data_IF_394544432180
#
_entry.id   IF_394544432180
#
_cell.length_a   1.000
_cell.length_b   1.000
_cell.length_c   1.000
_cell.angle_alpha   90.00
_cell.angle_beta   90.00
_cell.angle_gamma   90.00
#
_symmetry.space_group_name_H-M   'P 1'
#
loop_
_entity.id
_entity.type
_entity.pdbx_description
1 polymer ?
#
# COMPACT_ATOMS: atom_id res chain seq x y z
N UNK A 1 1.16 -0.58 16.57
CA UNK A 1 2.86 -1.57 17.05
C UNK A 1 3.56 -2.01 15.74
N UNK A 2 4.90 -1.98 16.01
CA UNK A 2 5.87 -3.28 14.33
C UNK A 2 5.97 -4.36 15.39
N UNK A 3 6.00 -5.24 14.68
CA UNK A 3 6.56 -6.74 14.66
C UNK A 3 7.85 -6.89 13.88
N UNK A 4 9.04 -7.79 14.69
CA UNK A 4 10.14 -7.83 13.62
C UNK A 4 10.20 -9.48 14.19
N UNK A 5 10.77 -10.43 13.60
CA UNK A 5 10.57 -12.34 13.43
C UNK A 5 11.73 -11.98 13.56
N UNK A 6 12.25 -13.22 14.51
CA UNK A 6 13.52 -13.44 14.73
C UNK A 6 14.32 -14.63 13.30
N UNK A 7 15.58 -14.31 13.55
CA UNK A 7 16.13 -15.21 12.00
C UNK A 7 15.79 -16.75 12.17
N UNK A 8 15.97 -16.84 13.23
CA UNK A 8 15.05 -18.08 13.22
C UNK A 8 13.71 -19.07 12.59
N UNK A 9 12.66 -18.01 12.30
CA UNK A 9 11.74 -18.31 11.82
C UNK A 9 11.48 -18.73 10.46
N UNK A 10 11.02 -19.63 10.48
CA UNK A 10 11.03 -20.32 8.85
C UNK A 10 9.29 -20.76 8.51
N UNK A 11 8.63 -20.32 9.36
CA UNK A 11 7.03 -20.37 9.17
C UNK A 11 6.49 -19.91 10.01
N UNK A 12 5.35 -19.21 9.72
CA UNK A 12 4.36 -17.90 10.10
C UNK A 12 3.41 -19.34 10.17
N UNK A 13 2.58 -19.73 11.28
CA UNK A 13 1.46 -20.78 11.35
C UNK A 13 0.04 -19.92 10.95
N UNK A 14 -0.83 -20.55 10.94
CA UNK A 14 -2.62 -20.31 10.33
C UNK A 14 -2.93 -19.12 11.59
N UNK A 15 -3.69 -18.48 10.93
CA UNK A 15 -4.05 -17.23 12.05
C UNK A 15 -3.16 -16.43 12.78
N UNK A 16 -2.06 -16.90 13.03
CA UNK A 16 -0.54 -16.22 14.16
C UNK A 16 -0.85 -14.96 14.69
N UNK A 17 -1.00 -13.60 13.73
CA UNK A 17 -1.26 -12.60 14.06
C UNK A 17 -2.77 -12.15 13.18
N UNK A 18 -4.13 -12.90 13.33
CA UNK A 18 -5.53 -12.59 12.98
C UNK A 18 -5.79 -11.41 14.25
N UNK A 19 -6.05 -10.15 13.48
CA UNK A 19 -7.07 -9.36 13.86
C UNK A 19 -5.78 -8.38 15.08
N UNK A 20 -5.02 -8.69 15.23
CA UNK A 20 -3.72 -7.88 15.59
C UNK A 20 -3.74 -6.36 15.37
N UNK A 21 -3.77 -5.08 15.69
CA UNK A 21 -3.44 -4.03 15.82
C UNK A 21 -1.38 -4.07 15.22
N UNK A 22 -1.42 -4.50 14.27
CA UNK A 22 -0.19 -4.29 13.90
C UNK A 22 0.07 -3.27 12.55
N UNK A 23 1.34 -1.77 12.86
CA UNK A 23 1.31 -1.12 11.50
C UNK A 23 2.23 -1.69 11.05
N UNK A 24 3.40 -2.54 10.64
CA UNK A 24 4.10 -3.04 10.08
C UNK A 24 4.72 -4.48 10.78
N UNK A 25 5.28 -5.18 9.77
CA UNK A 25 5.68 -6.69 9.46
C UNK A 25 7.17 -6.62 9.14
N UNK A 26 8.38 -7.04 9.70
CA UNK A 26 9.58 -7.26 8.94
C UNK A 26 9.62 -8.53 9.20
N UNK A 27 9.64 -9.74 8.01
CA UNK A 27 10.12 -10.87 8.00
C UNK A 27 11.45 -11.14 7.66
N UNK A 28 12.51 -12.34 8.07
CA UNK A 28 13.39 -12.61 8.35
C UNK A 28 13.40 -13.61 6.65
N UNK A 29 14.72 -13.50 6.47
CA UNK A 29 14.79 -14.06 4.56
C UNK A 29 14.69 -15.52 4.98
N UNK A 30 14.75 -16.28 6.13
CA UNK A 30 14.10 -17.68 6.49
C UNK A 30 12.96 -18.33 6.01
N UNK A 31 11.62 -17.28 6.28
CA UNK A 31 10.70 -17.40 6.27
C UNK A 31 10.44 -17.65 4.93
N UNK A 32 9.31 -19.22 4.54
CA UNK A 32 9.07 -19.65 3.37
C UNK A 32 7.90 -19.67 3.23
N UNK A 33 7.26 -20.17 4.02
CA UNK A 33 5.65 -20.03 4.34
C UNK A 33 4.84 -19.53 5.54
N UNK A 34 3.77 -18.56 5.15
CA UNK A 34 2.94 -17.74 5.68
C UNK A 34 1.45 -18.42 5.65
N UNK A 35 1.21 -18.81 6.59
CA UNK A 35 -0.22 -19.75 6.72
C UNK A 35 -1.24 -18.85 6.38
N UNK A 36 -2.27 -19.53 6.31
CA UNK A 36 -3.86 -19.34 6.28
C UNK A 36 -3.88 -18.21 7.26
N UNK A 37 -4.74 -17.57 6.93
CA UNK A 37 -5.30 -15.87 7.72
C UNK A 37 -4.32 -15.53 8.88
N UNK A 38 -2.60 -15.79 8.14
CA UNK A 38 -1.92 -15.57 9.59
C UNK A 38 -2.13 -13.73 9.62
N UNK A 39 -2.02 -13.04 8.85
CA UNK A 39 -2.44 -11.58 8.98
C UNK A 39 -3.83 -10.81 8.71
N UNK A 40 -5.14 -11.77 8.80
CA UNK A 40 -6.27 -11.23 8.46
C UNK A 40 -6.73 -10.16 9.50
N UNK A 41 -7.20 -9.17 8.89
CA UNK A 41 -8.13 -8.39 9.81
C UNK A 41 -6.98 -7.73 10.25
N UNK A 42 -5.68 -7.63 10.51
CA UNK A 42 -4.76 -6.57 10.52
C UNK A 42 -5.15 -5.43 10.01
N UNK A 43 -6.27 -4.52 10.52
CA UNK A 43 -6.86 -3.63 10.08
C UNK A 43 -5.54 -2.14 10.00
N UNK A 44 -4.81 -2.03 10.27
CA UNK A 44 -3.90 -0.97 10.70
C UNK A 44 -2.43 -1.29 9.94
N UNK A 45 -2.46 -2.69 9.36
CA UNK A 45 -1.32 -2.69 8.93
C UNK A 45 -1.15 -2.14 7.48
N UNK A 46 -0.32 -1.32 7.03
CA UNK A 46 0.26 -0.87 6.05
C UNK A 46 1.64 -0.49 4.95
N UNK A 47 2.23 -1.45 5.77
CA UNK A 47 3.51 -2.27 5.10
C UNK A 47 3.98 -3.33 5.19
N UNK A 48 4.11 -4.09 4.47
CA UNK A 48 4.57 -5.66 4.75
C UNK A 48 5.58 -5.46 3.15
N UNK A 49 7.00 -6.46 3.53
CA UNK A 49 8.14 -6.34 2.61
C UNK A 49 7.82 -8.02 2.86
N UNK A 50 7.62 -8.82 1.76
CA UNK A 50 7.34 -10.16 1.41
C UNK A 50 8.68 -10.86 1.54
N UNK A 51 8.87 -11.96 2.14
CA UNK A 51 10.46 -12.81 2.23
C UNK A 51 10.61 -13.14 1.04
N UNK A 52 12.04 -12.96 0.74
CA UNK A 52 12.52 -13.50 -0.92
C UNK A 52 12.50 -14.77 -1.30
N UNK A 53 12.86 -15.86 -0.27
CA UNK A 53 12.01 -17.36 0.06
C UNK A 53 10.75 -18.08 0.03
N UNK A 54 9.70 -16.57 0.30
CA UNK A 54 8.71 -17.41 -0.14
C UNK A 54 7.85 -17.58 -0.95
N UNK A 55 7.17 -19.10 -0.98
CA UNK A 55 6.89 -20.02 -2.38
C UNK A 55 5.68 -20.13 -2.42
N UNK A 56 4.95 -19.48 -1.12
CA UNK A 56 3.81 -19.35 -1.51
C UNK A 56 2.62 -18.17 -0.60
N UNK A 57 1.27 -17.78 -1.14
CA UNK A 57 0.60 -16.36 -0.50
C UNK A 57 -0.39 -17.38 -0.28
N UNK A 58 -0.46 -17.80 1.12
CA UNK A 58 -2.12 -18.71 2.02
C UNK A 58 -3.21 -17.83 1.42
N UNK A 59 -4.06 -18.72 2.02
CA UNK A 59 -5.71 -18.34 1.62
C UNK A 59 -5.93 -17.04 2.80
N UNK A 60 -6.64 -16.24 2.15
CA UNK A 60 -6.33 -15.22 3.40
C UNK A 60 -5.47 -13.99 4.04
N UNK A 61 -4.23 -14.81 3.71
CA UNK A 61 -2.94 -14.16 4.87
C UNK A 61 -2.99 -12.48 4.77
N UNK A 62 -3.45 -11.70 3.71
CA UNK A 62 -3.94 -10.24 4.24
C UNK A 62 -5.43 -9.68 3.88
N UNK A 63 -5.81 -11.02 4.21
CA UNK A 63 -7.85 -10.15 4.16
C UNK A 63 -8.29 -9.49 4.84
N UNK A 64 -8.46 -8.21 4.69
CA UNK A 64 -9.57 -7.31 5.60
C UNK A 64 -8.16 -5.82 5.92
N UNK A 65 -6.92 -6.09 5.43
CA UNK A 65 -6.02 -5.58 6.11
C UNK A 65 -6.13 -4.45 5.10
N UNK A 66 -7.04 -3.24 5.36
CA UNK A 66 -7.74 -2.20 4.80
C UNK A 66 -6.57 -1.02 4.47
N UNK A 67 -6.03 -0.82 5.45
CA UNK A 67 -4.28 0.07 5.08
C UNK A 67 -3.48 -0.46 4.50
N UNK A 68 -2.98 -1.80 4.07
CA UNK A 68 -1.54 -2.19 3.47
C UNK A 68 -1.54 -1.43 2.33
N UNK A 69 -0.84 -0.72 1.93
CA UNK A 69 -0.40 -0.31 0.83
C UNK A 69 0.02 -1.37 -0.33
N UNK A 70 1.17 -0.59 -1.69
CA UNK A 70 1.00 -1.30 -2.99
C UNK A 70 2.50 -2.28 -2.18
N UNK A 71 2.02 -3.58 -2.68
CA UNK A 71 2.96 -4.51 -2.80
C UNK A 71 3.77 -5.41 -3.75
N UNK A 72 4.96 -6.27 -3.45
CA UNK A 72 5.36 -6.44 -4.95
C UNK A 72 5.81 -7.82 -3.87
N UNK A 73 5.29 -8.91 -5.01
CA UNK A 73 5.20 -10.27 -4.62
C UNK A 73 6.54 -10.44 -5.54
N UNK A 74 7.61 -11.69 -4.28
CA UNK A 74 8.84 -11.72 -4.76
C UNK A 74 8.70 -12.94 -6.10
N UNK A 75 10.17 -13.50 -6.79
CA UNK A 75 9.99 -14.39 -7.79
C UNK A 75 10.02 -15.45 -7.76
N UNK A 76 10.25 -15.75 -6.28
CA UNK A 76 10.42 -17.17 -5.56
C UNK A 76 8.74 -17.39 -5.55
N UNK A 77 7.54 -16.50 -5.50
CA UNK A 77 6.23 -17.33 -5.22
C UNK A 77 5.98 -17.79 -6.02
N UNK A 78 5.41 -18.86 -6.20
CA UNK A 78 4.60 -19.62 -7.18
C UNK A 78 2.63 -19.35 -7.23
N UNK A 79 2.40 -19.42 -6.09
CA UNK A 79 0.91 -19.47 -5.73
C UNK A 79 0.76 -18.45 -4.74
N UNK A 80 -0.35 -17.78 -5.17
CA UNK A 80 -0.89 -16.61 -4.63
C UNK A 80 -2.57 -17.63 -4.09
N UNK A 81 -3.13 -17.64 -3.31
CA UNK A 81 -4.73 -18.35 -3.18
C UNK A 81 -5.45 -17.38 -2.78
N UNK A 82 -6.63 -17.99 -2.90
CA UNK A 82 -7.81 -16.95 -2.76
C UNK A 82 -8.38 -16.02 -1.99
N UNK A 83 -9.03 -15.22 -1.77
CA UNK A 83 -8.82 -13.91 -0.96
C UNK A 83 -7.43 -13.54 0.08
N UNK A 84 -6.31 -14.05 -0.74
CA UNK A 84 -4.82 -13.10 0.05
C UNK A 84 -4.75 -12.11 0.18
N UNK A 85 -5.54 -11.30 -0.54
CA UNK A 85 -5.57 -9.37 -0.78
C UNK A 85 -6.72 -9.23 -0.51
N UNK A 86 -7.98 -10.37 -0.11
CA UNK A 86 -9.57 -9.30 -0.22
C UNK A 86 -9.66 -8.30 0.77
N UNK A 87 -10.44 -7.66 0.30
CA UNK A 87 -10.05 -6.30 1.13
C UNK A 87 -9.37 -5.07 1.92
N UNK A 88 -8.14 -5.54 0.55
CA UNK A 88 -7.34 -4.19 0.83
C UNK A 88 -7.53 -2.94 0.35
N UNK A 89 -8.21 -2.03 1.01
CA UNK A 89 -8.90 -0.61 0.38
C UNK A 89 -8.09 -0.06 -0.07
N UNK A 90 -6.77 0.34 0.60
CA UNK A 90 -5.26 1.52 0.64
C UNK A 90 -4.26 0.85 -0.93
N UNK A 91 -4.88 -0.74 -0.91
CA UNK A 91 -4.13 -1.51 -1.83
C UNK A 91 -4.12 -0.63 -3.84
N UNK A 92 -3.91 -0.39 -4.35
CA UNK A 92 -3.55 0.43 -5.60
C UNK A 92 -3.04 0.02 -6.60
N UNK A 93 -1.73 -0.86 -6.17
CA UNK A 93 -1.05 -1.67 -7.30
C UNK A 93 -0.57 -3.28 -6.52
N UNK A 94 -0.76 -4.23 -7.26
CA UNK A 94 0.07 -5.53 -6.64
C UNK A 94 1.45 -5.49 -8.18
N UNK A 95 2.61 -5.89 -7.57
CA UNK A 95 3.65 -6.06 -8.49
C UNK A 95 4.05 -7.56 -8.49
N UNK A 96 4.07 -8.45 -9.71
CA UNK A 96 4.31 -9.78 -9.29
C UNK A 96 5.76 -9.95 -9.86
N UNK A 97 6.40 -10.76 -9.82
CA UNK A 97 7.79 -10.57 -10.57
C UNK A 97 7.91 -12.02 -10.97
N UNK A 98 6.92 -13.15 -10.50
CA UNK A 98 7.40 -14.19 -11.09
C UNK A 98 6.34 -14.29 -12.32
N UNK A 99 6.49 -14.63 -13.47
CA UNK A 99 5.88 -14.88 -15.19
C UNK A 99 4.64 -15.88 -14.90
N UNK A 100 5.17 -17.27 -13.97
CA UNK A 100 4.17 -18.27 -13.83
C UNK A 100 3.68 -18.52 -12.53
N UNK A 101 3.51 -17.37 -11.64
CA UNK A 101 2.64 -17.77 -10.10
C UNK A 101 1.56 -17.66 -10.61
N UNK A 102 0.78 -18.98 -10.34
CA UNK A 102 -0.76 -19.24 -10.13
C UNK A 102 -1.56 -18.21 -9.35
N UNK A 103 -2.50 -17.55 -9.93
CA UNK A 103 -3.34 -16.39 -9.48
C UNK A 103 -4.64 -17.00 -9.02
N UNK A 104 -5.30 -17.63 -7.92
CA UNK A 104 -6.43 -17.99 -7.47
C UNK A 104 -7.73 -17.20 -7.64
N UNK A 105 -8.79 -17.67 -7.96
CA UNK A 105 -10.23 -16.50 -7.84
C UNK A 105 -9.97 -15.57 -6.78
N UNK A 106 -10.51 -14.17 -6.69
CA UNK A 106 -10.65 -13.31 -5.87
C UNK A 106 -9.24 -13.12 -5.15
N UNK A 107 -8.10 -13.58 -5.25
CA UNK A 107 -7.05 -13.73 -4.90
C UNK A 107 -6.47 -11.65 -4.65
N UNK A 108 -6.68 -10.69 -5.63
CA UNK A 108 -6.18 -9.54 -5.56
C UNK A 108 -7.41 -8.83 -6.06
N UNK A 109 -7.39 -7.68 -5.84
CA UNK A 109 -7.96 -6.41 -6.20
C UNK A 109 -9.51 -6.72 -6.09
N UNK A 110 -10.29 -7.52 -5.24
CA UNK A 110 -11.77 -7.81 -4.80
C UNK A 110 -11.58 -7.09 -3.34
N UNK A 111 -13.21 -6.66 -2.98
CA UNK A 111 -13.42 -6.25 -2.13
C UNK A 111 -14.77 -6.17 -1.45
N UNK A 112 -15.10 -6.30 -0.47
CA UNK A 112 -16.63 -6.73 0.30
C UNK A 112 -17.96 -5.69 -0.44
N UNK A 113 -17.74 -4.67 -0.28
CA UNK A 113 -18.92 -3.53 -0.88
C UNK A 113 -19.00 -3.85 -2.35
N UNK A 114 -17.67 -3.59 -3.35
CA UNK A 114 -17.73 -3.40 -4.81
C UNK A 114 -17.55 -4.63 -5.46
N UNK A 115 -17.45 -5.69 -4.52
CA UNK A 115 -16.49 -6.88 -5.59
C UNK A 115 -15.15 -6.59 -6.01
N UNK A 116 -15.34 -6.02 -7.35
CA UNK A 116 -14.02 -5.57 -7.92
C UNK A 116 -13.35 -4.13 -8.04
N UNK A 117 -12.27 -3.97 -7.33
CA UNK A 117 -11.88 -2.21 -8.19
C UNK A 117 -11.69 -2.29 -9.10
N UNK A 118 -12.17 -1.60 -9.74
CA UNK A 118 -11.94 -1.16 -11.41
C UNK A 118 -10.51 -0.65 -11.63
N UNK A 119 -10.32 0.16 -10.28
CA UNK A 119 -8.82 1.29 -10.64
C UNK A 119 -7.88 0.60 -9.87
N UNK A 120 -8.01 -1.04 -10.07
CA UNK A 120 -6.66 -1.41 -9.06
C UNK A 120 -5.98 -1.84 -10.35
N UNK A 121 -4.36 -2.01 -10.00
CA UNK A 121 -3.44 -1.96 -11.52
C UNK A 121 -2.69 -3.40 -10.90
N UNK A 122 -2.25 -4.19 -11.55
CA UNK A 122 -1.97 -5.79 -11.41
C UNK A 122 -0.66 -5.66 -12.24
N UNK A 123 0.79 -5.12 -12.23
CA UNK A 123 1.95 -5.26 -12.33
C UNK A 123 2.86 -6.27 -12.87
N UNK A 124 3.28 -6.75 -13.71
CA UNK A 124 3.93 -7.99 -14.13
C UNK A 124 4.60 -7.98 -15.52
N UNK A 125 5.70 -8.97 -15.86
CA UNK A 125 6.03 -8.99 -17.34
C UNK A 125 5.08 -9.65 -18.30
N UNK A 126 4.84 -9.04 -19.65
CA UNK A 126 4.13 -9.17 -20.59
C UNK A 126 4.20 -10.73 -20.29
N UNK A 127 2.67 -10.77 -20.77
CA UNK A 127 2.88 -12.96 -21.85
C UNK A 127 2.96 -13.72 -20.27
N UNK A 128 3.31 -12.99 -18.81
CA UNK A 128 2.77 -13.56 -17.44
C UNK A 128 1.16 -13.85 -17.32
N UNK A 129 1.15 -14.88 -15.80
CA UNK A 129 0.00 -15.18 -15.51
C UNK A 129 -0.48 -14.20 -15.20
N UNK A 130 0.15 -13.22 -14.59
CA UNK A 130 -0.77 -11.81 -14.18
C UNK A 130 -1.18 -11.27 -14.96
N UNK A 131 -0.86 -10.98 -16.42
CA UNK A 131 -1.79 -10.87 -17.19
C UNK A 131 -3.11 -11.69 -17.60
N UNK A 132 -2.89 -12.11 -17.51
CA UNK A 132 -3.82 -13.15 -17.90
C UNK A 132 -5.54 -13.27 -16.80
N UNK A 133 -4.50 -13.16 -15.52
CA UNK A 133 -5.24 -13.09 -14.29
C UNK A 133 -6.04 -11.27 -14.96
N UNK A 134 -5.37 -10.44 -14.57
CA UNK A 134 -5.89 -9.22 -14.92
C UNK A 134 -7.01 -9.06 -16.16
N UNK A 135 -6.71 -9.73 -17.83
CA UNK A 135 -7.77 -9.75 -18.66
C UNK A 135 -8.63 -10.11 -18.15
N UNK A 136 -9.02 -11.81 -17.54
CA UNK A 136 -9.89 -12.47 -17.35
C UNK A 136 -10.82 -11.60 -16.50
N UNK A 137 -10.28 -10.77 -15.24
CA UNK A 137 -11.18 -9.84 -14.31
C UNK A 137 -11.33 -8.71 -14.58
N UNK A 138 -10.50 -8.29 -15.45
CA UNK A 138 -11.24 -6.54 -16.16
C UNK A 138 -10.53 -5.96 -15.24
N UNK A 139 -9.16 -6.18 -14.59
CA UNK A 139 -7.73 -4.76 -14.21
C UNK A 139 -7.10 -4.54 -15.06
N UNK A 140 -6.62 -3.42 -15.05
CA UNK A 140 -5.81 -3.09 -15.77
C UNK A 140 -4.12 -3.59 -15.59
N UNK A 141 -3.41 -3.71 -16.35
CA UNK A 141 -2.25 -4.73 -16.51
C UNK A 141 -1.32 -3.59 -16.80
N UNK A 142 -0.13 -3.36 -16.31
CA UNK A 142 1.06 -3.00 -16.48
C UNK A 142 2.29 -3.58 -16.65
N UNK A 143 2.58 -3.83 -17.94
CA UNK A 143 4.10 -4.37 -18.25
C UNK A 143 5.45 -3.77 -17.89
N UNK A 144 5.39 -3.68 -16.39
CA UNK A 144 6.50 -3.28 -15.59
C UNK A 144 6.64 -3.15 -14.44
N UNK A 145 7.65 -4.03 -14.03
CA UNK A 145 8.08 -4.64 -12.27
C UNK A 145 8.92 -3.48 -11.77
N UNK A 146 9.53 -2.45 -12.78
CA UNK A 146 10.21 -1.50 -11.65
C UNK A 146 9.11 -0.78 -10.77
N UNK A 147 10.00 0.00 -10.16
CA UNK A 147 9.17 1.00 -8.90
C UNK A 147 8.86 2.20 -10.11
N UNK A 148 7.33 2.59 -9.68
CA UNK A 148 6.77 3.55 -10.87
C UNK A 148 6.94 4.56 -9.76
N UNK A 149 7.49 5.80 -9.93
CA UNK A 149 7.47 7.23 -9.38
C UNK A 149 6.42 8.01 -10.11
N UNK A 150 6.43 9.30 -8.77
CA UNK A 150 5.58 10.53 -9.15
C UNK A 150 6.14 10.95 -9.97
N UNK A 151 5.12 11.22 -11.62
CA UNK A 151 5.49 12.13 -12.76
C UNK A 151 5.01 13.31 -12.46
N UNK A 152 3.74 13.42 -11.40
CA UNK A 152 2.85 14.66 -10.88
C UNK A 152 2.41 14.47 -9.49
N UNK A 153 2.01 15.85 -9.43
CA UNK A 153 1.15 15.62 -7.95
C UNK A 153 -0.43 16.98 -8.40
N UNK A 154 -0.94 16.35 -8.20
CA UNK A 154 -2.74 17.48 -7.97
C UNK A 154 -3.07 17.54 -6.76
N UNK A 155 -4.16 18.33 -6.19
CA UNK A 155 -4.98 18.23 -5.21
C UNK A 155 -4.25 19.59 -3.86
N UNK A 156 -3.23 19.75 -4.42
CA UNK A 156 -2.73 20.69 -3.26
C UNK A 156 -2.80 22.02 -3.96
N UNK A 157 -3.46 23.01 -2.89
CA UNK A 157 -3.65 24.21 -3.34
C UNK A 157 -2.38 25.51 -3.25
N UNK A 158 -2.59 26.43 -3.93
CA UNK A 158 -1.38 27.01 -3.83
C UNK A 158 -2.03 27.98 -2.60
N UNK A 159 -2.89 28.37 -2.00
CA UNK A 159 -2.65 29.20 -0.94
C UNK A 159 -4.25 28.46 0.11
N UNK A 160 -4.32 28.52 1.05
CA UNK A 160 -5.88 28.35 2.11
C UNK A 160 -5.47 28.87 3.26
N UNK A 161 -6.61 29.88 3.63
CA UNK A 161 -6.83 30.10 5.01
C UNK A 161 -7.29 29.19 5.82
N UNK A 162 -6.97 29.25 7.02
CA UNK A 162 -7.16 28.05 8.25
C UNK A 162 -7.42 29.09 9.62
N UNK A 163 -8.73 28.83 10.04
CA UNK A 163 -8.64 29.99 11.35
C UNK A 163 -8.12 28.85 12.86
N UNK A 164 -7.82 30.32 13.38
CA UNK A 164 -7.03 29.50 14.75
C UNK A 164 -7.67 28.04 15.38
N UNK A 165 -7.30 26.80 15.45
CA UNK A 165 -7.53 25.98 16.23
C UNK A 165 -8.61 24.92 14.95
N UNK A 166 -8.86 25.37 13.66
CA UNK A 166 -9.95 24.98 12.79
C UNK A 166 -8.71 23.69 11.97
N UNK A 167 -9.29 22.99 10.98
CA UNK A 167 -8.20 22.17 10.48
C UNK A 167 -8.69 22.09 8.73
N UNK A 168 -7.57 21.91 8.00
CA UNK A 168 -7.77 21.35 6.62
C UNK A 168 -7.11 20.31 6.03
N UNK A 169 -8.07 19.47 5.20
CA UNK A 169 -7.10 18.51 4.96
C UNK A 169 -6.93 18.63 3.31
N UNK A 170 -5.40 18.63 3.19
CA UNK A 170 -4.41 18.50 1.69
C UNK A 170 -5.55 17.21 0.91
N UNK A 171 -5.88 17.40 0.10
CA UNK A 171 -6.04 16.22 -0.63
C UNK A 171 -5.45 15.76 -2.06
N UNK A 172 -3.86 15.65 -1.77
CA UNK A 172 -2.71 15.65 -3.22
C UNK A 172 -3.01 14.25 -3.26
N UNK A 173 -2.91 14.15 -4.88
CA UNK A 173 -2.84 12.88 -4.87
C UNK A 173 -1.24 12.95 -6.18
N UNK A 174 -1.17 11.57 -6.21
CA UNK A 174 0.25 10.97 -6.97
C UNK A 174 -0.16 11.21 -8.53
N UNK A 175 0.28 11.39 -9.63
CA UNK A 175 0.21 10.99 -10.80
C UNK A 175 1.76 10.24 -11.32
N UNK A 176 1.35 8.23 -11.78
CA UNK A 176 -0.21 7.93 -11.54
C UNK A 176 -0.19 7.73 -10.40
N UNK A 177 -1.74 7.42 -10.16
CA UNK A 177 -2.25 7.46 -8.88
C UNK A 177 -1.52 5.97 -7.62
N UNK A 178 -0.99 5.24 -8.69
CA UNK A 178 -0.36 4.25 -8.38
C UNK A 178 1.02 3.94 -8.10
N UNK A 179 1.43 5.31 -8.09
CA UNK A 179 2.68 5.80 -7.45
C UNK A 179 3.39 4.80 -6.43
N UNK A 180 4.66 4.30 -6.73
CA UNK A 180 5.19 3.73 -5.45
C UNK A 180 5.65 4.43 -4.53
N UNK A 181 5.86 5.22 -4.79
CA UNK A 181 6.53 6.83 -3.75
C UNK A 181 5.47 7.48 -2.76
N UNK A 182 5.68 7.41 -1.82
CA UNK A 182 4.89 8.30 -0.55
C UNK A 182 4.74 9.76 -1.01
N UNK A 183 3.38 10.64 -0.40
CA UNK A 183 3.30 11.85 0.02
C UNK A 183 3.81 12.21 1.33
N UNK A 184 4.22 13.09 1.40
CA UNK A 184 5.33 13.25 2.45
C UNK A 184 4.53 14.75 3.01
N UNK A 185 4.51 15.60 3.95
CA UNK A 185 3.62 16.48 4.41
C UNK A 185 4.89 17.28 5.38
N UNK A 186 5.18 18.93 5.33
CA UNK A 186 5.78 19.20 6.15
C UNK A 186 5.92 21.12 6.29
N UNK A 187 5.56 21.27 7.39
CA UNK A 187 5.43 23.01 7.53
C UNK A 187 6.62 23.55 8.13
N UNK A 188 6.10 24.76 7.47
CA UNK A 188 7.71 25.62 7.72
C UNK A 188 7.63 26.17 8.92
N UNK A 189 6.88 26.26 9.73
CA UNK A 189 6.95 26.76 11.01
C UNK A 189 5.81 25.52 11.81
N UNK A 190 5.83 25.46 12.43
CA UNK A 190 4.95 24.93 13.38
C UNK A 190 4.30 24.95 14.68
N UNK A 191 4.73 26.32 14.78
CA UNK A 191 4.20 27.19 16.21
C UNK A 191 2.93 28.26 15.45
N UNK A 192 2.99 27.75 13.52
CA UNK A 192 1.54 28.68 13.14
C UNK A 192 0.84 28.11 12.60
N UNK A 193 1.08 26.10 11.91
CA UNK A 193 0.24 25.45 11.46
C UNK A 193 1.57 24.27 11.38
N UNK A 194 0.33 23.04 11.93
CA UNK A 194 0.96 21.89 12.08
C UNK A 194 0.12 21.26 10.72
N UNK A 195 1.30 19.77 10.23
CA UNK A 195 0.24 19.37 9.36
C UNK A 195 0.72 17.65 9.59
N UNK A 196 -0.38 16.86 9.88
CA UNK A 196 0.15 15.43 9.42
C UNK A 196 0.62 14.76 8.51
N UNK A 197 1.25 13.15 8.79
CA UNK A 197 1.09 12.66 7.80
C UNK A 197 -0.36 11.75 6.74
N UNK A 198 -1.30 12.36 7.15
CA UNK A 198 -2.39 12.84 6.16
C UNK A 198 -3.03 13.88 5.24
N UNK A 199 -2.18 14.28 5.99
CA UNK A 199 -2.64 16.25 5.03
C UNK A 199 -3.14 16.56 5.62
N UNK A 200 -3.69 16.89 7.26
CA UNK A 200 -4.43 17.25 7.71
C UNK A 200 -3.49 18.42 8.22
N UNK A 201 -3.97 19.84 7.97
CA UNK A 201 -3.24 21.40 8.46
C UNK A 201 -4.29 21.89 9.54
N UNK A 202 -3.18 21.91 10.39
CA UNK A 202 -4.39 22.74 11.86
C UNK A 202 -3.59 23.70 11.84
N UNK A 203 -4.11 25.15 11.71
CA UNK A 203 -3.98 26.71 12.43
C UNK A 203 -4.00 26.61 13.96
N UNK A 204 -2.60 27.17 14.28
CA UNK A 204 -2.28 27.12 15.77
C UNK A 204 -2.13 28.40 15.88
N UNK A 205 -1.59 29.50 15.60
CA UNK A 205 -1.58 30.97 16.11
C UNK A 205 -2.22 32.49 14.59
N UNK A 206 -1.58 33.31 14.44
CA UNK A 206 -2.24 34.37 13.07
C UNK A 206 -0.58 34.26 12.94
N UNK A 207 -0.21 34.08 11.20
CA UNK A 207 0.63 34.50 10.70
C UNK A 207 0.82 33.29 9.28
N UNK A 208 1.49 33.49 8.74
CA UNK A 208 1.70 32.53 7.32
C UNK A 208 3.31 31.05 7.69
N UNK A 209 2.23 29.81 7.10
CA UNK A 209 3.53 28.97 7.11
C UNK A 209 3.15 28.41 5.15
N UNK A 210 4.35 27.71 5.07
CA UNK A 210 3.84 26.78 4.03
C UNK A 210 4.59 25.42 4.14
N UNK A 211 3.24 24.74 4.15
CA UNK A 211 2.63 23.35 3.26
C UNK A 211 3.72 22.61 2.10
N UNK A 212 4.79 22.76 2.54
CA UNK A 212 5.42 21.04 1.27
C UNK A 212 4.76 20.05 1.52
N UNK A 213 4.50 20.01 0.37
CA UNK A 213 4.25 18.19 0.25
C UNK A 213 4.51 17.67 -1.11
N UNK A 214 5.54 16.81 -0.78
CA UNK A 214 6.51 15.86 -1.73
C UNK A 214 5.86 14.56 -1.81
N UNK A 215 6.51 14.13 -3.31
CA UNK A 215 6.58 12.82 -3.30
C UNK A 215 7.75 12.19 -4.52
N UNK A 216 8.42 11.40 -4.09
CA UNK A 216 9.83 11.50 -4.46
C UNK A 216 10.71 12.90 -4.83
N UNK A 217 10.84 13.52 -5.96
CA UNK A 217 11.41 14.32 -6.21
C UNK A 217 10.44 15.32 -6.60
N UNK A 218 9.43 15.10 -6.46
CA UNK A 218 7.86 16.23 -6.83
C UNK A 218 7.69 16.32 -6.02
N UNK A 219 7.41 17.99 -6.00
CA UNK A 219 7.02 19.14 -4.76
C UNK A 219 6.30 20.24 -5.07
N UNK A 220 5.11 20.27 -4.08
CA UNK A 220 4.18 21.33 -4.50
C UNK A 220 4.20 22.00 -3.00
N UNK A 221 4.30 23.69 -3.13
CA UNK A 221 3.56 24.13 -1.59
C UNK A 221 2.24 24.78 -1.65
N UNK A 222 1.51 24.64 -0.27
CA UNK A 222 0.23 25.22 0.34
C UNK A 222 0.73 26.64 0.76
N UNK A 223 0.46 27.81 0.62
CA UNK A 223 0.77 28.96 1.75
C UNK A 223 -0.53 29.43 2.89
#
# INVERSE_FOLDING_TARGET
>A
KKVALGQGVSRIERAAFRHCGLTGVSFPDSVTVIGEDAFSFCTDLRKVSLPKKLTEIGNGVFSNCRKLGNITVPASVKKIRSHAFYDCLAMKKITILNSKTVIEKEAIGYNFNSGKNKTFVIAGKKGSTAQTYAKKNGFRFLNNTAAVRTAKMTGVPKTKTILRGKTYTIQAVTVPYYSDEKILFRSSDRRIATVNSKGVVKGIRKGTAVITVQSGAKKLNCK
#
